data_IF_020435044274
#
_entry.id   IF_020435044274
#
_cell.length_a   1.000
_cell.length_b   1.000
_cell.length_c   1.000
_cell.angle_alpha   90.00
_cell.angle_beta   90.00
_cell.angle_gamma   90.00
#
_symmetry.space_group_name_H-M   'P 1'
#
loop_
_entity.id
_entity.type
_entity.pdbx_description
1 polymer ?
#
# COMPACT_ATOMS: atom_id res chain seq x y z
N UNK A 1 45.92 29.07 0.10
CA UNK A 1 45.34 28.21 0.40
C UNK A 1 44.23 27.35 -0.16
N UNK A 2 44.57 26.63 -0.17
CA UNK A 2 43.92 25.06 -1.44
C UNK A 2 42.61 24.96 -0.75
N UNK A 3 41.68 25.04 -1.63
CA UNK A 3 40.12 25.03 -1.34
C UNK A 3 40.17 23.82 -1.41
N UNK A 4 39.14 22.84 -0.21
CA UNK A 4 38.79 21.81 0.53
C UNK A 4 37.65 21.41 -0.32
N UNK A 5 37.96 20.77 -1.39
CA UNK A 5 36.60 19.55 -1.96
C UNK A 5 36.35 19.56 -1.13
N UNK A 6 34.39 19.93 -1.35
CA UNK A 6 33.31 19.49 -0.73
C UNK A 6 32.86 18.35 -1.46
N UNK A 7 32.96 17.17 -0.35
CA UNK A 7 32.41 15.35 -0.54
C UNK A 7 31.29 15.81 -1.45
N UNK A 8 30.91 15.22 -2.67
CA UNK A 8 29.68 15.29 -3.44
C UNK A 8 28.79 14.44 -2.29
N UNK A 9 27.97 14.83 -2.42
CA UNK A 9 26.45 13.85 -0.79
C UNK A 9 26.06 12.47 -2.13
N UNK A 10 26.11 11.51 -2.26
CA UNK A 10 25.59 10.54 -2.76
C UNK A 10 23.83 10.86 -2.98
N UNK A 11 24.14 11.63 -4.57
CA UNK A 11 22.69 11.56 -4.85
C UNK A 11 22.05 10.10 -5.27
N UNK A 12 21.32 9.58 -4.57
CA UNK A 12 20.71 8.02 -4.24
C UNK A 12 19.64 7.90 -5.56
N UNK A 13 19.17 9.37 -5.50
CA UNK A 13 17.82 9.34 -6.60
C UNK A 13 17.61 10.79 -7.18
N UNK A 14 18.07 10.93 -8.64
CA UNK A 14 17.64 11.92 -9.23
C UNK A 14 16.55 12.78 -8.81
N UNK A 15 16.65 14.04 -8.60
CA UNK A 15 15.12 15.07 -8.37
C UNK A 15 14.11 14.66 -8.67
N UNK A 16 13.80 14.15 -10.34
CA UNK A 16 12.61 13.71 -11.00
C UNK A 16 12.40 12.51 -10.61
N UNK A 17 12.90 11.50 -9.81
CA UNK A 17 12.53 10.00 -9.65
C UNK A 17 11.81 10.36 -8.26
N UNK A 18 12.21 11.46 -7.57
CA UNK A 18 11.57 11.86 -6.49
C UNK A 18 10.72 12.25 -6.08
N UNK A 19 10.38 13.60 -7.08
CA UNK A 19 8.91 13.91 -7.48
C UNK A 19 7.60 13.13 -7.81
N UNK A 20 8.24 12.17 -8.87
CA UNK A 20 7.33 10.73 -9.57
C UNK A 20 6.94 10.15 -7.97
N UNK A 21 7.88 9.53 -7.20
CA UNK A 21 7.47 8.69 -6.25
C UNK A 21 6.90 9.36 -5.41
N UNK A 22 6.94 10.91 -4.77
CA UNK A 22 5.97 11.86 -3.94
C UNK A 22 4.51 11.30 -4.80
N UNK A 23 4.43 12.43 -5.69
CA UNK A 23 3.26 11.87 -7.17
C UNK A 23 2.73 10.47 -6.48
N UNK A 24 3.53 9.66 -7.01
CA UNK A 24 2.52 8.52 -6.49
C UNK A 24 2.14 7.89 -5.37
N UNK A 25 2.80 8.01 -4.72
CA UNK A 25 2.52 8.00 -2.45
C UNK A 25 1.45 8.62 -2.78
N UNK A 26 1.20 10.00 -3.05
CA UNK A 26 0.13 10.88 -2.94
C UNK A 26 -1.24 10.40 -3.71
N UNK A 27 -1.36 9.69 -5.18
CA UNK A 27 -1.90 10.15 -5.67
C UNK A 27 -2.60 7.99 -4.84
N UNK A 28 -2.01 7.10 -4.23
CA UNK A 28 -2.16 6.14 -3.85
C UNK A 28 -3.13 6.29 -1.98
N UNK A 29 -2.37 7.47 -1.54
CA UNK A 29 -2.99 7.68 -0.55
C UNK A 29 -4.35 8.02 -0.44
N UNK A 30 -4.70 9.36 -1.88
CA UNK A 30 -6.10 9.46 -2.06
C UNK A 30 -7.21 8.08 -2.25
N UNK A 31 -6.62 7.49 -3.03
CA UNK A 31 -7.45 6.05 -3.19
C UNK A 31 -7.60 5.67 -2.14
N UNK A 32 -6.69 5.30 -1.26
CA UNK A 32 -7.11 5.21 0.53
C UNK A 32 -7.86 5.85 1.13
N UNK A 33 -7.55 6.98 1.14
CA UNK A 33 -8.40 7.73 1.85
C UNK A 33 -10.36 7.74 1.66
N UNK A 34 -10.24 7.52 -0.20
CA UNK A 34 -11.54 7.14 -0.62
C UNK A 34 -12.35 5.54 -0.08
N UNK A 35 -11.55 4.88 -0.31
CA UNK A 35 -11.50 3.58 0.34
C UNK A 35 -12.27 3.37 1.90
N UNK A 36 -11.38 4.44 2.93
CA UNK A 36 -12.01 4.59 4.52
C UNK A 36 -12.62 5.08 4.08
N UNK A 37 -13.15 6.51 3.28
CA UNK A 37 -14.86 6.81 3.32
C UNK A 37 -15.45 5.86 3.09
N UNK A 38 -15.47 5.40 2.38
CA UNK A 38 -16.54 4.06 1.79
C UNK A 38 -16.80 3.27 2.75
N UNK A 39 -15.84 2.78 3.51
CA UNK A 39 -16.15 2.26 4.56
C UNK A 39 -16.74 2.45 5.91
N UNK A 40 -16.38 3.66 6.00
CA UNK A 40 -16.89 4.83 7.46
C UNK A 40 -18.52 4.68 6.97
N UNK A 41 -19.14 5.52 5.46
CA UNK A 41 -20.46 5.29 5.28
C UNK A 41 -21.00 3.44 4.93
N UNK A 42 -20.31 2.40 4.41
CA UNK A 42 -20.79 1.40 4.80
C UNK A 42 -21.35 1.16 6.47
N UNK A 43 -20.67 1.40 7.18
CA UNK A 43 -20.25 1.09 8.35
C UNK A 43 -21.72 2.15 8.91
N UNK A 44 -21.63 3.59 8.90
CA UNK A 44 -22.48 3.94 9.20
C UNK A 44 -24.49 3.32 8.73
N UNK A 45 -24.30 3.20 7.23
CA UNK A 45 -25.39 2.41 7.08
C UNK A 45 -25.92 1.57 7.36
N UNK A 46 -25.20 0.41 7.95
CA UNK A 46 -25.40 -0.62 8.53
C UNK A 46 -26.05 -0.24 9.75
N UNK A 47 -25.35 0.21 10.59
CA UNK A 47 -25.77 0.90 11.62
C UNK A 47 -27.07 1.81 11.47
N UNK A 48 -27.24 2.61 10.60
CA UNK A 48 -28.86 3.09 10.54
C UNK A 48 -30.01 1.55 10.42
N UNK A 49 -29.74 0.60 9.87
CA UNK A 49 -30.55 -0.40 9.81
C UNK A 49 -30.60 -0.94 10.37
N UNK A 50 -29.69 -0.63 11.68
CA UNK A 50 -30.06 -1.54 12.60
C UNK A 50 -29.24 -3.09 12.45
N UNK A 51 -28.33 -3.40 11.46
CA UNK A 51 -27.74 -4.60 11.62
C UNK A 51 -26.49 -4.98 12.63
N UNK A 52 -25.70 -3.72 12.60
CA UNK A 52 -24.44 -3.55 13.51
C UNK A 52 -24.27 -2.46 14.26
N UNK A 53 -23.67 -1.96 15.11
CA UNK A 53 -23.47 -0.98 16.42
C UNK A 53 -22.01 -0.57 15.92
N UNK A 54 -22.25 0.55 15.64
CA UNK A 54 -20.90 1.90 15.35
C UNK A 54 -20.09 1.13 16.19
N UNK A 55 -19.65 0.32 17.03
CA UNK A 55 -18.33 -0.05 17.56
C UNK A 55 -18.19 -1.60 16.94
N UNK A 56 -18.87 -2.45 16.38
CA UNK A 56 -19.09 -3.60 16.03
C UNK A 56 -17.86 -4.62 14.83
N UNK A 57 -17.42 -3.30 14.20
CA UNK A 57 -15.97 -3.09 13.46
C UNK A 57 -15.05 -3.41 13.83
N UNK A 58 -15.04 -2.59 15.04
CA UNK A 58 -13.69 -2.37 16.03
C UNK A 58 -13.83 -3.36 16.99
N UNK A 59 -14.51 -4.34 17.55
CA UNK A 59 -14.98 -5.18 18.74
C UNK A 59 -14.71 -6.33 18.27
N UNK A 60 -15.37 -6.50 16.58
CA UNK A 60 -14.86 -8.31 15.75
C UNK A 60 -13.75 -8.40 16.23
N UNK A 61 -13.82 -9.82 16.94
CA UNK A 61 -12.37 -10.60 16.71
C UNK A 61 -12.73 -12.12 15.75
N UNK A 62 -12.03 -11.71 14.26
CA UNK A 62 -12.29 -12.83 13.33
C UNK A 62 -11.62 -14.12 13.77
N UNK A 63 -12.31 -15.39 13.78
CA UNK A 63 -12.54 -16.51 13.94
C UNK A 63 -10.60 -17.06 13.18
N UNK A 64 -11.14 -18.00 13.55
CA UNK A 64 -9.49 -18.59 12.71
C UNK A 64 -9.29 -19.20 11.42
N UNK A 65 -10.75 -18.94 10.77
CA UNK A 65 -10.53 -19.48 8.94
C UNK A 65 -11.09 -17.93 8.22
N UNK A 66 -11.31 -16.63 9.20
CA UNK A 66 -11.45 -15.62 8.58
C UNK A 66 -9.75 -14.89 8.80
N UNK A 67 -9.56 -15.10 9.95
CA UNK A 67 -7.50 -14.67 10.34
C UNK A 67 -7.20 -15.18 9.16
N UNK A 68 -7.25 -16.70 8.75
CA UNK A 68 -6.07 -17.23 7.55
C UNK A 68 -6.09 -16.71 6.54
N UNK A 69 -7.60 -16.59 5.76
CA UNK A 69 -8.19 -15.69 4.38
C UNK A 69 -7.53 -14.11 4.68
N UNK A 70 -7.37 -13.46 5.50
CA UNK A 70 -7.03 -12.18 6.04
C UNK A 70 -5.85 -11.86 5.74
N UNK A 71 -4.78 -13.18 6.46
CA UNK A 71 -3.64 -13.19 6.08
C UNK A 71 -2.94 -13.86 4.69
N UNK A 72 -3.96 -14.34 4.00
CA UNK A 72 -3.77 -14.29 2.78
C UNK A 72 -3.78 -13.16 1.65
N UNK A 73 -4.58 -12.72 1.96
CA UNK A 73 -5.41 -11.16 1.09
C UNK A 73 -3.79 -10.63 1.40
N UNK A 74 -3.49 -10.31 2.65
CA UNK A 74 -2.48 -9.30 3.22
C UNK A 74 -1.11 -9.59 2.30
N UNK A 75 -1.11 -10.87 2.24
CA UNK A 75 0.11 -11.50 1.55
C UNK A 75 0.22 -11.28 -0.41
N UNK A 76 -0.95 -12.15 -0.70
CA UNK A 76 -1.29 -11.42 -2.21
C UNK A 76 -0.98 -10.41 -2.29
N UNK A 77 -1.71 -9.02 -1.63
CA UNK A 77 -1.19 -7.43 -1.51
C UNK A 77 0.43 -7.29 -1.32
N UNK A 78 0.76 -7.94 -0.36
CA UNK A 78 2.15 -7.18 -0.29
C UNK A 78 2.74 -7.83 -1.73
N UNK A 79 2.96 -8.76 -1.86
CA UNK A 79 3.78 -9.34 -3.25
C UNK A 79 3.36 -8.84 -4.39
N UNK A 80 2.15 -8.27 -4.85
CA UNK A 80 1.90 -7.68 -5.92
C UNK A 80 2.40 -6.03 -5.94
N UNK A 81 2.66 -5.57 -4.46
CA UNK A 81 3.28 -4.30 -4.57
C UNK A 81 4.94 -4.13 -4.58
N UNK A 82 5.21 -5.23 -3.79
CA UNK A 82 6.99 -5.56 -3.45
C UNK A 82 7.22 -6.19 -5.28
N UNK A 83 6.12 -7.13 -5.91
CA UNK A 83 6.89 -7.15 -7.00
C UNK A 83 6.91 -6.65 -8.13
N UNK A 84 5.60 -5.51 -8.16
CA UNK A 84 6.25 -4.28 -9.01
C UNK A 84 7.31 -3.67 -9.07
N UNK A 85 7.62 -3.53 -7.69
CA UNK A 85 9.37 -2.91 -7.72
C UNK A 85 10.47 -3.63 -7.90
N UNK A 86 10.49 -4.80 -7.85
CA UNK A 86 11.63 -5.82 -8.22
C UNK A 86 11.96 -5.25 -9.41
N UNK A 87 13.54 -5.79 -10.21
CA UNK A 87 13.84 -5.28 -11.46
C UNK A 87 12.78 -6.16 -12.41
N UNK A 88 12.53 -5.46 -13.81
CA UNK A 88 11.90 -5.62 -14.30
C UNK A 88 11.80 -6.87 -14.86
N UNK A 89 13.24 -7.43 -14.98
CA UNK A 89 13.95 -8.69 -15.22
C UNK A 89 13.45 -9.95 -14.96
N UNK A 90 13.39 -9.84 -13.65
CA UNK A 90 12.69 -11.27 -12.90
C UNK A 90 11.10 -11.48 -13.48
N UNK A 91 10.42 -10.34 -13.32
CA UNK A 91 8.83 -10.77 -14.12
C UNK A 91 8.66 -10.98 -15.14
N UNK A 92 9.87 -10.62 -16.58
CA UNK A 92 9.77 -10.82 -17.46
C UNK A 92 10.05 -12.45 -17.64
N UNK A 93 11.13 -12.36 -17.32
CA UNK A 93 11.85 -14.12 -17.24
C UNK A 93 10.54 -15.24 -16.91
N UNK A 94 10.28 -14.87 -15.65
CA UNK A 94 9.10 -15.76 -15.00
C UNK A 94 7.98 -16.12 -15.95
N UNK A 95 7.29 -14.94 -16.82
CA UNK A 95 6.24 -14.42 -17.67
C UNK A 95 6.59 -15.04 -18.87
N UNK A 96 7.68 -15.80 -19.38
CA UNK A 96 8.25 -15.96 -20.48
C UNK A 96 8.90 -17.49 -20.71
N UNK A 97 8.50 -18.29 -18.90
CA UNK A 97 8.98 -19.40 -18.45
C UNK A 97 7.86 -20.17 -19.09
N UNK A 98 6.92 -19.92 -19.04
CA UNK A 98 5.27 -20.85 -19.35
C UNK A 98 5.16 -20.51 -21.02
#
# INVERSE_FOLDING_TARGET
>A
MSAVATPERPQYLESARLDDLARMVTELTSELWILKDRNMILEKILEDNGVLTGSAVDEYQPDAALSATLLDERRALAERIFGAISPSDERVARALAH
#
